data_IF_834194175369
#
_entry.id   IF_834194175369
#
_cell.length_a   1.000
_cell.length_b   1.000
_cell.length_c   1.000
_cell.angle_alpha   90.00
_cell.angle_beta   90.00
_cell.angle_gamma   90.00
#
_symmetry.space_group_name_H-M   'P 1'
#
loop_
_entity.id
_entity.type
_entity.pdbx_description
1 polymer ?
#
# COMPACT_ATOMS: atom_id res chain seq x y z
N UNK A 1 -69.22 4.49 -37.24
CA UNK A 1 -68.43 3.48 -37.80
C UNK A 1 -67.49 3.57 -36.25
N UNK A 2 -67.20 2.50 -35.44
CA UNK A 2 -67.90 1.17 -35.35
C UNK A 2 -67.45 0.65 -33.96
N UNK A 3 -68.20 -0.04 -33.69
CA UNK A 3 -68.55 -1.23 -32.71
C UNK A 3 -67.87 -1.00 -30.88
N UNK A 4 -68.69 -0.97 -30.26
CA UNK A 4 -68.45 -1.33 -28.90
C UNK A 4 -68.46 -3.03 -28.83
N UNK A 5 -67.11 -3.92 -28.36
CA UNK A 5 -67.45 -5.22 -28.12
C UNK A 5 -67.09 -5.17 -26.46
N UNK A 6 -68.29 -5.65 -25.75
CA UNK A 6 -68.08 -5.72 -24.16
C UNK A 6 -67.52 -7.20 -24.57
N UNK A 7 -66.79 -7.73 -24.19
CA UNK A 7 -66.35 -9.41 -23.21
C UNK A 7 -66.38 -9.84 -22.18
N UNK A 8 -66.95 -10.42 -21.84
CA UNK A 8 -67.13 -11.06 -20.44
C UNK A 8 -66.21 -11.60 -19.50
N UNK A 9 -65.74 -11.35 -18.50
CA UNK A 9 -65.39 -11.70 -17.37
C UNK A 9 -64.99 -13.52 -17.08
N UNK A 10 -63.75 -13.80 -17.18
CA UNK A 10 -63.39 -14.91 -16.59
C UNK A 10 -62.19 -14.71 -15.46
N UNK A 11 -62.74 -14.28 -14.20
CA UNK A 11 -62.36 -14.26 -13.23
C UNK A 11 -61.71 -16.25 -12.71
N UNK A 12 -59.95 -15.87 -13.25
CA UNK A 12 -59.66 -17.15 -12.98
C UNK A 12 -59.14 -17.53 -11.20
N UNK A 13 -60.07 -18.35 -10.96
CA UNK A 13 -59.88 -18.31 -9.61
C UNK A 13 -58.31 -19.64 -9.48
N UNK A 14 -57.71 -18.99 -9.14
CA UNK A 14 -56.52 -19.79 -8.80
C UNK A 14 -56.77 -20.17 -7.17
N UNK A 15 -56.85 -21.44 -6.82
CA UNK A 15 -56.74 -22.22 -5.74
C UNK A 15 -55.26 -22.23 -5.42
N UNK A 16 -54.44 -21.75 -4.41
CA UNK A 16 -53.51 -21.05 -3.63
C UNK A 16 -53.09 -22.77 -3.12
N UNK A 17 -51.73 -23.25 -3.72
CA UNK A 17 -50.87 -23.81 -2.42
C UNK A 17 -49.97 -22.46 -2.01
N UNK A 18 -50.61 -21.70 -0.95
CA UNK A 18 -49.59 -21.48 0.31
C UNK A 18 -48.80 -22.62 0.39
N UNK A 19 -47.33 -22.92 -0.29
CA UNK A 19 -46.11 -23.35 0.30
C UNK A 19 -46.45 -22.24 1.80
N UNK A 20 -46.85 -22.85 2.99
CA UNK A 20 -46.21 -23.00 4.52
C UNK A 20 -45.33 -23.49 4.73
N UNK A 21 -44.28 -22.68 4.40
CA UNK A 21 -43.03 -22.90 5.17
C UNK A 21 -43.23 -21.79 5.98
N UNK A 22 -44.08 -21.51 7.25
CA UNK A 22 -43.64 -20.42 8.33
C UNK A 22 -43.16 -21.34 9.13
N UNK A 23 -41.43 -21.32 8.71
CA UNK A 23 -40.11 -21.52 9.51
C UNK A 23 -40.00 -19.61 9.75
N UNK A 24 -41.26 -19.90 10.94
CA UNK A 24 -40.87 -18.13 11.80
C UNK A 24 -39.40 -18.08 12.38
N UNK A 25 -38.78 -18.95 12.52
CA UNK A 25 -37.23 -19.40 13.08
C UNK A 25 -36.15 -19.13 12.14
N UNK A 26 -36.55 -18.42 10.93
CA UNK A 26 -35.49 -18.59 9.94
C UNK A 26 -34.78 -16.63 10.65
N UNK A 27 -34.06 -16.79 11.49
CA UNK A 27 -33.49 -15.81 12.24
C UNK A 27 -31.76 -15.78 12.11
N UNK A 28 -31.82 -15.82 10.68
CA UNK A 28 -30.28 -15.82 10.49
C UNK A 28 -29.68 -14.31 11.10
N UNK A 29 -28.33 -14.76 11.64
CA UNK A 29 -27.68 -13.41 12.15
C UNK A 29 -26.90 -12.77 10.87
N UNK A 30 -27.41 -11.75 10.56
CA UNK A 30 -26.76 -10.87 9.36
C UNK A 30 -25.63 -10.63 9.94
N UNK A 31 -24.67 -10.70 9.25
CA UNK A 31 -23.21 -9.92 9.06
C UNK A 31 -23.47 -8.66 8.68
N UNK A 32 -22.06 -7.80 8.51
CA UNK A 32 -21.66 -6.74 7.34
C UNK A 32 -20.51 -7.58 6.75
N UNK A 33 -21.11 -7.51 5.39
CA UNK A 33 -20.06 -7.80 3.85
C UNK A 33 -19.69 -6.63 3.57
N UNK A 34 -18.13 -6.63 3.26
CA UNK A 34 -17.59 -5.32 2.41
C UNK A 34 -16.72 -5.83 1.00
N UNK A 35 -17.18 -4.79 -0.19
CA UNK A 35 -16.83 -5.38 -1.23
C UNK A 35 -15.37 -5.13 -1.65
N UNK A 36 -15.34 -6.67 -2.44
CA UNK A 36 -13.54 -6.86 -2.98
C UNK A 36 -13.72 -6.96 -4.14
N UNK A 37 -13.39 -5.90 -4.90
CA UNK A 37 -13.70 -5.51 -6.24
C UNK A 37 -12.64 -5.97 -7.01
N UNK A 38 -11.64 -5.65 -6.50
CA UNK A 38 -10.16 -5.99 -6.85
C UNK A 38 -9.59 -6.82 -6.66
N UNK A 39 -9.94 -8.25 -5.54
CA UNK A 39 -9.69 -10.02 -5.58
C UNK A 39 -8.73 -9.71 -4.56
N UNK A 40 -8.31 -9.24 -3.87
CA UNK A 40 -6.76 -9.36 -2.69
C UNK A 40 -7.24 -9.92 -1.64
N UNK A 41 -8.47 -9.75 -0.84
CA UNK A 41 -9.30 -10.20 -0.19
C UNK A 41 -9.41 -9.57 0.86
N UNK A 42 -9.22 -8.11 0.75
CA UNK A 42 -9.64 -7.17 1.31
C UNK A 42 -10.96 -6.12 1.10
N UNK A 43 -11.37 -5.34 2.00
CA UNK A 43 -12.91 -4.85 1.90
C UNK A 43 -12.69 -3.55 1.95
N UNK A 44 -13.73 -2.99 0.69
CA UNK A 44 -14.12 -1.56 0.73
C UNK A 44 -14.99 -1.20 2.13
N UNK A 45 -14.72 -0.22 3.15
CA UNK A 45 -15.58 -0.01 4.28
C UNK A 45 -16.39 1.19 3.55
N UNK A 46 -16.56 1.51 2.35
CA UNK A 46 -18.29 2.62 1.77
C UNK A 46 -18.98 1.43 1.11
N UNK A 47 -18.83 0.51 0.76
CA UNK A 47 -19.70 -0.82 -0.35
C UNK A 47 -19.70 -1.80 0.79
N UNK A 48 -20.61 -2.14 1.32
CA UNK A 48 -21.31 -2.88 2.39
C UNK A 48 -22.44 -3.83 1.71
N UNK A 49 -22.99 -4.85 2.37
CA UNK A 49 -23.95 -5.99 2.10
C UNK A 49 -23.85 -6.00 3.41
N UNK A 50 -25.53 -6.18 3.87
CA UNK A 50 -26.19 -7.30 5.15
C UNK A 50 -26.04 -8.53 4.38
N UNK A 51 -25.83 -9.80 4.96
CA UNK A 51 -26.09 -11.00 4.26
C UNK A 51 -25.80 -12.32 5.58
N UNK A 52 -26.73 -13.19 5.54
CA UNK A 52 -26.16 -14.06 6.65
C UNK A 52 -25.24 -15.22 6.64
N UNK A 53 -24.56 -15.20 5.07
CA UNK A 53 -23.80 -15.94 4.02
C UNK A 53 -23.04 -15.25 3.38
N UNK A 54 -21.70 -15.24 3.29
CA UNK A 54 -20.73 -13.99 2.46
C UNK A 54 -21.04 -13.96 0.96
N UNK A 55 -21.78 -13.17 0.51
CA UNK A 55 -22.18 -12.62 -0.82
C UNK A 55 -20.58 -12.97 -2.16
N UNK A 56 -21.13 -12.50 -3.04
CA UNK A 56 -19.78 -13.29 -3.98
C UNK A 56 -19.35 -11.93 -4.42
N UNK A 57 -18.09 -11.77 -4.17
CA UNK A 57 -16.86 -10.27 -4.64
C UNK A 57 -17.24 -9.76 -2.93
N UNK A 58 -17.50 -10.31 -2.11
CA UNK A 58 -17.84 -9.52 -0.65
C UNK A 58 -16.54 -10.48 0.33
N UNK A 59 -15.72 -9.30 1.29
CA UNK A 59 -15.32 -10.47 2.18
C UNK A 59 -15.77 -9.57 3.74
N UNK A 60 -15.32 -10.31 4.94
CA UNK A 60 -15.69 -10.21 6.55
C UNK A 60 -14.83 -8.46 6.78
N UNK A 61 -13.98 -8.23 6.51
CA UNK A 61 -13.15 -7.14 6.51
C UNK A 61 -13.31 -6.00 5.94
N UNK A 62 -13.13 -4.80 6.25
CA UNK A 62 -13.15 -3.64 6.24
C UNK A 62 -11.26 -2.95 5.76
N UNK A 63 -10.93 -3.64 5.21
CA UNK A 63 -9.43 -3.35 5.73
C UNK A 63 -8.56 -2.69 4.42
N UNK A 64 -9.18 -2.52 3.31
CA UNK A 64 -8.78 -1.83 1.48
C UNK A 64 -8.49 -1.15 2.20
N UNK A 65 -7.50 -0.46 1.28
CA UNK A 65 -6.96 0.73 1.19
C UNK A 65 -6.79 1.25 -0.37
N UNK A 66 -7.10 0.81 -1.19
CA UNK A 66 -7.76 1.09 -2.24
C UNK A 66 -8.06 -0.41 -3.37
N UNK A 67 -9.51 -0.36 -3.09
CA UNK A 67 -10.51 -1.41 -3.98
C UNK A 67 -10.60 -1.01 -5.08
N UNK A 68 -9.50 -0.93 -6.13
CA UNK A 68 -9.07 -0.61 -7.38
C UNK A 68 -8.18 -1.31 -7.43
N UNK A 69 -6.90 -1.58 -6.69
CA UNK A 69 -5.53 -2.18 -6.34
C UNK A 69 -5.10 -2.76 -5.78
N UNK A 70 -5.62 -4.46 -6.40
CA UNK A 70 -4.91 -5.42 -5.70
C UNK A 70 -3.56 -6.01 -4.94
N UNK A 71 -2.84 -4.26 -5.64
CA UNK A 71 -1.53 -5.00 -5.59
C UNK A 71 -1.13 -3.23 -4.11
N UNK A 72 -2.24 -3.03 -3.36
CA UNK A 72 -2.22 -2.14 -2.09
C UNK A 72 -2.89 -2.53 -1.23
N UNK A 73 -2.80 -3.02 -0.53
CA UNK A 73 -3.74 -3.32 0.61
C UNK A 73 -2.33 -3.50 1.87
N UNK A 74 -3.41 -3.71 3.26
CA UNK A 74 -2.67 -4.05 4.23
C UNK A 74 -1.53 -4.40 4.64
N UNK A 75 -1.10 -5.60 4.05
CA UNK A 75 -0.20 -6.75 4.62
C UNK A 75 1.04 -5.85 3.16
N UNK A 76 0.89 -4.52 2.68
CA UNK A 76 2.10 -4.06 1.41
C UNK A 76 2.56 -2.75 2.30
N UNK A 77 1.72 -2.27 3.24
CA UNK A 77 1.95 -1.10 4.09
C UNK A 77 2.65 -1.38 5.43
N UNK A 78 3.98 -1.10 5.55
CA UNK A 78 4.12 -1.31 6.87
C UNK A 78 4.11 -0.50 8.06
N UNK A 79 3.52 -0.49 8.91
CA UNK A 79 3.52 0.42 9.72
C UNK A 79 3.74 0.38 11.60
N UNK A 80 4.56 -0.87 11.29
CA UNK A 80 5.21 -1.44 12.81
C UNK A 80 6.02 -0.29 13.22
N UNK A 81 6.50 -0.79 14.37
CA UNK A 81 7.10 0.43 15.47
C UNK A 81 8.70 0.62 14.62
N UNK A 82 8.82 2.22 14.24
CA UNK A 82 9.84 3.22 14.11
C UNK A 82 11.04 2.66 14.60
N UNK A 83 12.01 2.26 13.82
CA UNK A 83 13.41 2.31 14.06
C UNK A 83 14.17 3.38 13.43
N UNK A 84 15.73 3.48 13.92
CA UNK A 84 16.59 4.49 13.50
C UNK A 84 17.91 3.41 13.67
N UNK A 85 18.23 4.16 11.80
CA UNK A 85 19.41 3.20 10.88
C UNK A 85 20.59 4.46 10.90
N UNK A 86 21.71 4.21 11.06
CA UNK A 86 22.54 5.47 11.17
C UNK A 86 23.74 4.71 10.89
N UNK A 87 24.69 5.43 10.00
CA UNK A 87 25.97 5.37 9.81
C UNK A 87 26.69 6.91 9.96
N UNK A 88 28.12 5.96 10.24
CA UNK A 88 29.03 7.39 10.72
C UNK A 88 29.69 7.69 8.96
N UNK A 89 30.51 8.75 9.58
CA UNK A 89 31.20 9.41 8.44
C UNK A 89 32.81 8.38 7.90
N UNK A 90 33.30 8.07 6.99
CA UNK A 90 33.85 7.56 7.02
C UNK A 90 33.82 5.80 7.46
N UNK A 91 32.43 5.49 7.73
CA UNK A 91 32.62 4.34 8.24
C UNK A 91 32.80 3.48 7.08
N UNK A 92 33.30 2.00 7.16
CA UNK A 92 33.41 1.28 6.32
C UNK A 92 32.31 0.42 5.34
N UNK A 93 31.06 1.06 4.61
CA UNK A 93 29.93 0.32 3.75
C UNK A 93 29.67 -0.46 3.28
N UNK A 94 30.51 -1.50 3.74
CA UNK A 94 30.85 -3.28 3.15
C UNK A 94 30.47 -3.51 4.20
N UNK A 95 30.43 -3.48 5.23
CA UNK A 95 30.34 -4.02 6.51
C UNK A 95 28.82 -3.64 6.72
N UNK A 96 28.61 -4.76 7.37
CA UNK A 96 26.95 -4.92 7.62
C UNK A 96 26.34 -4.01 8.39
N UNK A 97 26.75 -4.05 9.68
CA UNK A 97 26.21 -2.68 10.30
C UNK A 97 26.44 -1.08 10.00
N UNK A 98 27.00 -1.14 8.63
CA UNK A 98 26.77 0.06 8.37
C UNK A 98 25.78 -0.22 6.56
N UNK A 99 24.53 -1.11 6.87
CA UNK A 99 24.13 -1.37 6.03
C UNK A 99 22.43 -1.64 6.13
N UNK A 100 21.55 -0.82 6.07
CA UNK A 100 19.96 -1.33 6.29
C UNK A 100 18.87 -1.98 5.61
N UNK A 101 19.50 -3.59 6.18
CA UNK A 101 19.25 -4.46 5.02
C UNK A 101 17.44 -4.43 5.12
N UNK A 102 16.36 -4.20 4.55
CA UNK A 102 15.70 -4.12 4.82
C UNK A 102 14.48 -5.18 4.69
N UNK A 103 14.89 -5.79 3.34
CA UNK A 103 14.69 -6.86 2.69
C UNK A 103 15.67 -7.65 2.31
N UNK A 104 15.25 -8.67 1.82
CA UNK A 104 16.38 -9.75 0.77
C UNK A 104 16.85 -8.75 -0.26
N UNK A 105 16.00 -8.09 -0.93
CA UNK A 105 16.46 -6.83 -1.73
C UNK A 105 16.55 -5.91 -2.19
N UNK A 106 16.56 -5.49 -0.85
CA UNK A 106 16.48 -4.13 -0.51
C UNK A 106 17.69 -3.87 0.59
N UNK A 107 18.92 -3.41 0.64
CA UNK A 107 19.96 -3.24 1.67
C UNK A 107 20.72 -1.66 1.09
N UNK A 108 19.92 -0.24 2.13
CA UNK A 108 20.16 0.59 1.83
C UNK A 108 22.01 1.33 2.70
N UNK A 109 22.84 1.56 1.68
CA UNK A 109 23.69 2.58 2.60
C UNK A 109 24.27 3.43 1.31
N UNK A 110 25.41 4.29 1.52
CA UNK A 110 25.94 5.27 0.98
C UNK A 110 27.36 4.77 1.15
N UNK A 111 28.30 5.34 0.59
CA UNK A 111 30.04 5.57 0.05
C UNK A 111 30.13 6.70 0.64
N UNK A 112 31.62 7.23 1.00
CA UNK A 112 31.54 8.27 1.79
C UNK A 112 31.70 9.58 0.58
N UNK A 113 31.12 9.36 -1.11
CA UNK A 113 30.66 10.15 -1.63
C UNK A 113 29.82 9.88 -2.30
N UNK A 114 28.74 10.75 -2.85
CA UNK A 114 27.67 10.79 -3.52
C UNK A 114 26.59 10.18 -2.99
N UNK A 115 25.48 9.54 -3.31
CA UNK A 115 24.01 9.37 -3.19
C UNK A 115 24.17 8.05 -2.12
N UNK A 116 22.56 7.82 -2.13
CA UNK A 116 22.48 6.02 -1.33
C UNK A 116 22.57 5.08 -2.81
N UNK A 117 22.89 3.95 -2.08
CA UNK A 117 22.28 2.80 -3.20
C UNK A 117 21.94 1.97 -2.38
N UNK A 118 21.32 1.17 -3.68
CA UNK A 118 21.07 -0.21 -2.70
C UNK A 118 22.25 -1.40 -2.92
N UNK A 119 22.89 -2.05 -1.72
CA UNK A 119 23.98 -2.84 -2.00
C UNK A 119 23.73 -4.58 -1.99
N UNK A 120 22.71 -4.49 -2.13
CA UNK A 120 22.08 -5.96 -1.95
C UNK A 120 22.54 -6.51 -3.85
N UNK A 121 22.61 -5.18 -4.67
CA UNK A 121 22.55 -6.01 -6.17
C UNK A 121 23.39 -4.23 -6.46
N UNK A 122 23.94 -3.55 -5.85
CA UNK A 122 24.63 -2.57 -6.52
C UNK A 122 26.09 -2.86 -5.94
N UNK A 123 26.93 -1.86 -6.61
CA UNK A 123 28.23 -2.92 -5.97
C UNK A 123 28.77 -0.96 -5.37
N UNK A 124 28.09 0.18 -6.06
CA UNK A 124 28.52 2.09 -5.75
C UNK A 124 27.49 2.44 -6.45
N UNK A 125 26.90 3.56 -6.20
CA UNK A 125 26.10 4.72 -6.34
C UNK A 125 26.71 5.04 -8.03
N UNK A 126 25.71 4.62 -8.45
CA UNK A 126 25.65 5.04 -10.06
C UNK A 126 24.61 5.98 -10.41
N UNK A 127 24.55 7.18 -10.71
CA UNK A 127 23.64 8.18 -10.70
C UNK A 127 22.66 7.72 -12.31
N UNK A 128 23.16 7.21 -13.22
CA UNK A 128 22.74 6.92 -14.15
C UNK A 128 22.13 5.90 -14.57
N UNK A 129 22.05 4.62 -13.58
CA UNK A 129 20.87 3.21 -13.12
C UNK A 129 20.04 3.76 -12.75
N UNK A 130 19.73 5.27 -11.76
CA UNK A 130 18.50 5.87 -10.95
C UNK A 130 18.66 4.63 -9.70
N UNK A 131 19.90 4.93 -8.95
CA UNK A 131 19.98 4.31 -7.72
C UNK A 131 19.53 5.02 -6.24
N UNK A 132 18.78 4.34 -5.57
CA UNK A 132 19.04 3.14 -5.05
C UNK A 132 18.19 2.25 -5.80
N UNK A 133 18.71 1.07 -6.75
CA UNK A 133 18.05 0.16 -7.74
C UNK A 133 16.51 -0.57 -6.58
N UNK A 134 15.56 -0.90 -7.48
CA UNK A 134 14.48 -1.80 -6.47
C UNK A 134 13.29 -0.93 -5.67
N UNK A 135 13.99 0.23 -6.14
CA UNK A 135 13.08 1.46 -4.79
C UNK A 135 12.58 2.78 -5.96
N UNK A 136 11.65 3.22 -5.09
CA UNK A 136 10.80 3.78 -5.70
C UNK A 136 10.28 5.26 -4.73
N UNK A 137 10.37 6.06 -4.67
CA UNK A 137 9.99 7.40 -3.22
C UNK A 137 9.22 8.39 -3.65
N UNK A 138 8.27 9.16 -2.70
CA UNK A 138 7.55 9.95 -2.78
C UNK A 138 7.53 10.71 -1.51
N UNK A 139 7.53 12.42 -1.68
CA UNK A 139 7.04 12.96 -0.40
C UNK A 139 6.09 12.67 0.07
N UNK A 140 5.53 12.83 1.26
CA UNK A 140 4.51 12.50 2.24
C UNK A 140 4.26 11.02 2.69
N UNK A 141 3.34 10.71 3.63
CA UNK A 141 3.10 9.54 4.30
C UNK A 141 2.36 8.21 3.63
N UNK A 142 2.56 7.47 4.16
CA UNK A 142 1.60 6.17 3.96
C UNK A 142 0.25 6.29 4.39
N UNK A 143 -0.07 7.07 5.17
CA UNK A 143 -1.45 7.61 5.12
C UNK A 143 -2.40 8.10 3.69
N UNK A 144 -1.83 8.69 3.54
CA UNK A 144 -1.84 9.09 2.10
C UNK A 144 -1.56 8.60 0.81
N UNK A 145 -0.72 7.49 1.01
CA UNK A 145 -0.76 6.42 -0.01
C UNK A 145 -1.07 6.64 -1.67
N UNK A 146 -2.44 6.52 -1.52
CA UNK A 146 -3.28 6.38 -2.87
C UNK A 146 -3.17 7.50 -3.28
N UNK A 147 -2.88 9.10 -2.89
CA UNK A 147 -2.29 9.90 -3.90
C UNK A 147 -0.78 10.30 -3.78
N UNK A 148 0.03 9.40 -3.41
CA UNK A 148 1.51 9.95 -3.43
C UNK A 148 1.90 9.71 -4.94
N UNK A 149 2.60 10.67 -5.33
CA UNK A 149 3.42 10.03 -7.04
C UNK A 149 4.71 9.81 -6.80
N UNK A 150 5.33 8.15 -7.00
CA UNK A 150 6.42 7.85 -6.68
C UNK A 150 7.20 7.79 -7.97
N UNK A 151 8.88 8.36 -8.23
CA UNK A 151 9.56 8.35 -8.56
C UNK A 151 11.14 7.85 -8.40
N UNK A 152 11.95 7.82 -8.99
CA UNK A 152 13.36 7.28 -8.86
C UNK A 152 13.99 8.72 -7.81
N UNK A 153 14.38 7.63 -6.90
CA UNK A 153 15.24 8.65 -6.09
C UNK A 153 15.77 10.41 -6.55
N UNK A 154 16.49 10.18 -7.52
CA UNK A 154 17.35 11.26 -8.29
C UNK A 154 16.59 12.66 -8.75
N UNK A 155 15.17 12.03 -9.16
CA UNK A 155 14.00 13.27 -9.65
C UNK A 155 13.09 13.52 -8.48
N UNK A 156 13.01 12.68 -8.05
CA UNK A 156 12.35 13.24 -6.03
C UNK A 156 12.96 14.12 -5.87
N UNK A 157 13.84 13.98 -5.08
CA UNK A 157 14.88 14.78 -4.46
C UNK A 157 15.07 16.28 -5.25
N UNK A 158 15.18 16.22 -6.43
CA UNK A 158 15.08 17.22 -7.45
C UNK A 158 16.06 18.04 -6.94
N UNK A 159 17.66 17.76 -6.34
CA UNK A 159 18.64 18.89 -5.58
C UNK A 159 19.48 17.78 -5.92
N UNK A 160 20.64 18.66 -6.76
CA UNK A 160 22.05 18.53 -6.88
C UNK A 160 22.87 19.31 -6.40
N UNK A 161 23.65 18.85 -5.40
CA UNK A 161 24.43 17.50 -5.31
C UNK A 161 24.03 17.17 -3.66
N UNK A 162 23.02 17.54 -3.06
CA UNK A 162 23.04 17.05 -1.67
C UNK A 162 21.29 16.91 -1.33
N UNK A 163 21.00 16.09 -0.72
CA UNK A 163 19.33 16.19 -0.10
C UNK A 163 19.52 16.77 1.16
N UNK A 164 19.82 18.07 1.67
CA UNK A 164 19.78 18.54 3.02
C UNK A 164 18.27 19.14 2.88
N UNK A 165 17.35 19.70 1.98
CA UNK A 165 16.35 20.15 1.38
C UNK A 165 15.24 18.40 1.65
N UNK A 166 15.43 17.35 1.50
CA UNK A 166 14.60 16.39 2.60
C UNK A 166 14.68 15.80 3.79
N UNK A 167 15.92 16.55 4.73
CA UNK A 167 15.90 16.09 6.10
C UNK A 167 15.05 16.63 6.76
N UNK A 168 14.41 15.82 7.36
CA UNK A 168 12.89 16.20 8.16
C UNK A 168 12.09 15.82 7.19
N UNK A 169 12.14 16.02 5.81
CA UNK A 169 10.47 15.41 5.30
C UNK A 169 10.21 14.40 5.55
N UNK A 170 9.18 14.12 5.24
CA UNK A 170 8.21 12.45 5.43
C UNK A 170 8.32 11.77 3.94
N UNK A 171 8.71 11.07 3.73
CA UNK A 171 9.10 10.18 2.63
C UNK A 171 8.33 8.80 2.38
N UNK A 172 7.78 8.35 1.75
CA UNK A 172 7.73 6.98 1.74
C UNK A 172 8.48 6.58 0.68
N UNK A 173 9.23 5.20 0.55
CA UNK A 173 9.79 4.54 -0.18
C UNK A 173 8.83 2.95 -0.69
N UNK A 174 8.87 2.78 -1.89
CA UNK A 174 8.03 1.64 -2.33
C UNK A 174 9.46 0.70 -2.43
N UNK A 175 9.15 -0.77 -2.02
CA UNK A 175 10.49 -1.45 -2.60
C UNK A 175 9.73 -2.23 -3.53
N UNK A 176 9.88 -2.26 -5.16
CA UNK A 176 8.83 -2.47 -5.83
C UNK A 176 9.55 -3.94 -5.54
N UNK A 177 10.12 -4.54 -5.88
CA UNK A 177 9.76 -6.20 -5.95
C UNK A 177 9.26 -7.15 -4.81
N UNK A 178 9.39 -6.37 -3.43
CA UNK A 178 8.65 -7.15 -2.49
C UNK A 178 7.35 -6.51 -2.66
N UNK A 179 7.06 -5.54 -3.18
CA UNK A 179 5.63 -4.48 -3.22
C UNK A 179 5.35 -4.51 -1.69
N UNK A 180 6.52 -2.84 -0.92
CA UNK A 180 6.47 -2.91 0.46
C UNK A 180 6.00 -1.23 0.05
N UNK A 181 5.31 -0.35 1.47
CA UNK A 181 5.48 0.63 1.35
C UNK A 181 5.40 1.07 2.71
N UNK A 182 7.01 2.19 3.01
CA UNK A 182 7.60 2.26 4.37
C UNK A 182 7.67 3.98 4.40
N UNK A 183 6.82 3.73 5.76
CA UNK A 183 7.37 5.46 6.09
C UNK A 183 8.85 5.52 6.25
N UNK A 184 9.42 6.89 5.70
CA UNK A 184 11.14 6.77 6.51
C UNK A 184 11.35 8.21 6.08
N UNK A 185 11.56 8.97 7.28
CA UNK A 185 12.40 10.29 7.70
C UNK A 185 13.87 10.35 7.68
N UNK A 186 14.63 11.33 6.79
CA UNK A 186 15.84 11.57 6.92
C UNK A 186 16.05 12.27 8.17
N UNK A 187 16.98 12.22 9.14
CA UNK A 187 17.43 13.09 10.45
C UNK A 187 18.50 13.67 10.10
N UNK A 188 19.24 13.03 9.27
CA UNK A 188 20.63 13.43 9.01
C UNK A 188 21.18 13.24 7.50
N UNK A 189 21.91 13.99 7.27
CA UNK A 189 22.97 13.83 6.22
C UNK A 189 23.66 14.67 6.07
N UNK A 190 25.20 14.22 5.92
CA UNK A 190 26.45 14.53 5.69
C UNK A 190 26.32 15.13 4.25
N UNK A 191 26.86 16.33 4.13
CA UNK A 191 26.97 17.13 3.17
C UNK A 191 28.15 17.47 2.80
N UNK A 192 28.40 17.71 1.44
CA UNK A 192 30.17 17.98 0.82
C UNK A 192 30.89 16.72 0.78
N UNK A 193 30.46 15.82 0.50
CA UNK A 193 31.14 14.74 0.32
C UNK A 193 32.01 14.68 1.87
N UNK A 194 31.34 14.71 3.10
CA UNK A 194 31.93 14.47 4.10
C UNK A 194 32.20 13.49 5.04
N UNK A 195 32.23 12.31 4.05
CA UNK A 195 32.61 11.02 4.92
C UNK A 195 31.05 10.34 4.46
N UNK A 196 30.14 10.84 3.77
CA UNK A 196 29.19 9.98 3.66
C UNK A 196 27.82 9.39 4.82
N UNK A 197 28.01 9.98 6.10
CA UNK A 197 27.12 9.80 7.18
C UNK A 197 25.89 10.08 7.23
N UNK A 198 24.88 9.55 7.34
CA UNK A 198 23.82 10.02 7.11
C UNK A 198 22.82 9.01 8.24
N UNK A 199 21.22 9.56 8.99
CA UNK A 199 20.20 8.82 9.56
C UNK A 199 19.40 9.11 8.77
N UNK A 200 18.46 7.85 9.03
CA UNK A 200 17.27 8.13 8.89
C UNK A 200 16.34 7.50 9.83
N UNK A 201 14.63 7.88 9.95
CA UNK A 201 13.50 6.69 10.68
C UNK A 201 12.85 6.18 9.80
N UNK A 202 12.77 4.60 9.96
CA UNK A 202 11.38 4.19 9.04
C UNK A 202 10.39 2.77 10.10
N UNK A 203 9.49 2.97 9.46
CA UNK A 203 9.00 1.96 9.60
C UNK A 203 9.37 0.91 9.73
N UNK A 204 8.80 -0.49 10.52
CA UNK A 204 8.81 -1.51 10.42
C UNK A 204 7.67 -2.24 9.94
N UNK A 205 7.63 -3.89 9.73
CA UNK A 205 6.74 -4.63 9.22
C UNK A 205 5.57 -5.12 10.45
N UNK A 206 4.20 -4.74 10.42
CA UNK A 206 3.37 -4.80 10.81
C UNK A 206 3.74 -6.21 12.24
#
# INVERSE_FOLDING_TARGET
>A
MTKIKIIMLAMLVIVFTVSSCSNSDDSCIESVWYEDSDKDGFGNSEVTQLSCTQPENFVSNSDDIDDTNATLNPNTVWQGSKITFTKADNADWTQEANQDRITDNVWITRADYHGIFNIAVEDYYTRALNPPSDTQWAIGTTADIGSLTFQYWEDMKNSYPYPDSIVNQDLVVHLITDNIYIDIKFTAWSIYDNGGGFSYERSTKN
#
